data_IF_232422946972
#
_entry.id   IF_232422946972
#
_cell.length_a   1.000
_cell.length_b   1.000
_cell.length_c   1.000
_cell.angle_alpha   90.00
_cell.angle_beta   90.00
_cell.angle_gamma   90.00
#
_symmetry.space_group_name_H-M   'P 1'
#
loop_
_entity.id
_entity.type
_entity.pdbx_description
1 polymer ?
#
# COMPACT_ATOMS: atom_id res chain seq x y z
N UNK A 1 14.29 -9.82 -3.31
CA UNK A 1 14.31 -10.79 -1.66
C UNK A 1 12.75 -11.51 -2.34
N UNK A 2 12.45 -12.61 -1.96
CA UNK A 2 10.97 -12.97 -2.17
C UNK A 2 10.31 -14.02 -1.15
N UNK A 3 9.63 -14.25 0.32
CA UNK A 3 8.89 -13.03 0.08
C UNK A 3 8.83 -11.18 0.45
N UNK A 4 8.28 -10.41 0.32
CA UNK A 4 8.28 -9.10 1.30
C UNK A 4 8.81 -9.17 2.24
N UNK A 5 8.95 -8.12 3.24
CA UNK A 5 9.31 -8.19 4.47
C UNK A 5 8.09 -8.31 5.42
N UNK A 6 7.99 -9.05 6.68
CA UNK A 6 6.79 -8.91 7.36
C UNK A 6 6.98 -7.97 8.36
N UNK A 7 5.46 -7.74 7.89
CA UNK A 7 4.97 -6.27 9.12
C UNK A 7 3.87 -7.16 10.59
N UNK A 8 4.58 -7.02 11.38
CA UNK A 8 4.00 -7.65 12.66
C UNK A 8 3.92 -6.05 13.72
N UNK A 9 2.31 -6.15 14.16
CA UNK A 9 2.08 -5.25 14.71
C UNK A 9 0.83 -5.95 16.09
N UNK A 10 0.71 -4.83 16.87
CA UNK A 10 -0.24 -5.41 18.15
C UNK A 10 -1.75 -5.01 17.15
N UNK A 11 -2.32 -5.84 18.04
CA UNK A 11 -4.31 -5.29 17.54
C UNK A 11 -4.19 -3.79 18.12
N UNK A 12 -4.97 -3.02 17.11
CA UNK A 12 -4.72 -1.41 17.67
C UNK A 12 -3.83 -0.63 17.18
N UNK A 13 -2.70 -1.48 16.62
CA UNK A 13 -1.44 0.13 16.40
C UNK A 13 -1.74 0.64 14.93
N UNK A 14 -1.25 1.84 15.13
CA UNK A 14 -1.21 2.41 13.39
C UNK A 14 0.12 1.92 12.92
N UNK A 15 -0.39 1.46 11.55
CA UNK A 15 0.84 1.57 10.92
C UNK A 15 0.63 2.09 9.86
N UNK A 16 2.33 3.42 9.32
CA UNK A 16 2.11 4.05 8.46
C UNK A 16 3.25 3.53 7.53
N UNK A 17 3.43 3.64 6.29
CA UNK A 17 3.86 3.01 5.60
C UNK A 17 4.44 3.76 4.08
N UNK A 18 5.49 3.83 3.67
CA UNK A 18 5.98 4.35 2.57
C UNK A 18 5.90 3.74 1.55
N UNK A 19 5.25 3.41 -0.14
CA UNK A 19 5.24 2.76 -0.58
C UNK A 19 5.61 3.37 -1.67
N UNK A 20 7.24 3.41 -2.35
CA UNK A 20 7.85 4.40 -3.06
C UNK A 20 7.58 3.21 -4.31
N UNK A 21 7.77 3.55 -5.61
CA UNK A 21 7.46 2.97 -6.91
C UNK A 21 8.91 3.18 -7.32
N UNK A 22 9.81 1.72 -7.74
CA UNK A 22 11.33 1.86 -8.58
C UNK A 22 10.98 1.14 -9.63
N UNK A 23 10.00 0.52 -9.92
CA UNK A 23 9.86 0.04 -10.83
C UNK A 23 9.57 0.71 -12.51
N UNK A 24 10.88 0.59 -13.01
CA UNK A 24 10.51 1.43 -14.41
C UNK A 24 9.50 1.22 -15.63
N UNK A 25 8.46 1.95 -15.91
CA UNK A 25 7.84 2.26 -17.13
C UNK A 25 6.82 1.21 -16.15
N UNK A 26 6.61 1.01 -15.02
CA UNK A 26 5.12 0.62 -14.81
C UNK A 26 4.97 1.12 -13.49
N UNK A 27 2.73 0.96 -13.18
CA UNK A 27 2.33 1.25 -12.15
C UNK A 27 2.14 0.59 -11.27
N UNK A 28 2.21 0.98 -9.80
CA UNK A 28 1.94 -0.20 -9.33
C UNK A 28 0.51 0.20 -7.96
N UNK A 29 0.32 -0.64 -7.00
CA UNK A 29 -0.57 -0.90 -6.10
C UNK A 29 -0.39 -1.49 -5.05
N UNK A 30 -1.03 -1.25 -3.56
CA UNK A 30 -0.38 -2.52 -2.73
C UNK A 30 -1.47 -2.53 -1.67
N UNK A 31 -2.12 -3.81 -2.13
CA UNK A 31 -3.31 -3.71 -1.06
C UNK A 31 -3.07 -4.66 0.16
N UNK A 32 -3.82 -4.93 1.06
CA UNK A 32 -3.93 -4.77 2.35
C UNK A 32 -4.84 -6.28 2.92
N UNK A 33 -4.83 -7.46 2.02
CA UNK A 33 -5.41 -8.43 2.29
C UNK A 33 -6.01 -8.99 3.87
N UNK A 34 -7.17 -8.47 4.38
CA UNK A 34 -8.00 -8.92 5.29
C UNK A 34 -8.53 -7.39 6.35
N UNK A 35 -7.48 -6.12 5.59
CA UNK A 35 -7.61 -5.19 6.27
C UNK A 35 -9.04 -4.41 5.98
N UNK A 36 -9.66 -4.30 7.12
CA UNK A 36 -11.26 -3.56 6.98
C UNK A 36 -11.28 -2.21 6.43
N UNK A 37 -10.49 -1.77 6.51
CA UNK A 37 -10.06 -0.06 6.28
C UNK A 37 -11.19 0.82 6.83
N UNK A 38 -11.38 0.68 7.94
CA UNK A 38 -13.17 1.35 8.54
C UNK A 38 -12.47 3.03 9.00
N UNK A 39 -12.38 3.80 7.85
CA UNK A 39 -12.36 5.18 7.92
C UNK A 39 -10.67 5.30 7.47
N UNK A 40 -10.05 4.62 6.54
CA UNK A 40 -9.16 4.87 5.87
C UNK A 40 -9.26 3.71 4.65
N UNK A 41 -10.60 4.31 4.15
CA UNK A 41 -10.63 3.64 2.68
C UNK A 41 -9.86 3.58 1.72
N UNK A 42 -9.16 4.93 1.12
CA UNK A 42 -8.14 5.53 0.32
C UNK A 42 -7.02 4.78 0.93
N UNK A 43 -6.50 4.12 1.27
CA UNK A 43 -5.15 2.94 1.86
C UNK A 43 -5.42 1.57 1.51
N UNK A 44 -6.74 0.92 1.24
CA UNK A 44 -7.16 0.00 1.01
C UNK A 44 -6.51 -0.44 -0.39
N UNK A 45 -5.35 0.47 -1.17
CA UNK A 45 -4.73 -0.07 -2.25
C UNK A 45 -5.38 -0.70 -3.69
N UNK A 46 -6.77 -0.47 -4.15
CA UNK A 46 -6.91 -0.91 -5.33
C UNK A 46 -7.38 0.24 -6.00
N UNK A 47 -6.54 -0.08 -7.31
CA UNK A 47 -6.17 1.13 -8.65
C UNK A 47 -7.56 1.20 -9.29
N UNK A 48 -7.77 2.84 -9.24
CA UNK A 48 -9.42 3.59 -9.74
C UNK A 48 -10.28 3.28 -8.88
N UNK A 49 -10.26 2.49 -7.53
CA UNK A 49 -11.26 1.90 -7.01
C UNK A 49 -11.28 3.13 -6.02
N UNK A 50 -10.01 2.52 -4.81
CA UNK A 50 -9.17 3.39 -3.83
C UNK A 50 -8.65 4.47 -3.60
N UNK A 51 -7.68 4.46 -4.55
CA UNK A 51 -6.88 5.39 -5.13
C UNK A 51 -6.02 5.17 -6.26
N UNK A 52 -5.62 5.95 -7.00
CA UNK A 52 -4.70 6.19 -8.14
C UNK A 52 -3.48 5.11 -8.30
N UNK A 53 -3.34 4.38 -9.13
CA UNK A 53 -1.86 3.50 -8.86
C UNK A 53 -0.40 4.89 -8.56
N UNK A 54 0.24 4.17 -7.92
CA UNK A 54 1.45 4.99 -7.97
C UNK A 54 2.48 4.76 -9.07
N UNK A 55 2.79 5.75 -9.44
CA UNK A 55 3.77 6.00 -10.58
C UNK A 55 5.22 5.72 -10.17
N UNK A 56 5.80 5.39 -11.35
CA UNK A 56 7.40 5.25 -11.27
C UNK A 56 7.63 6.57 -10.45
N UNK A 57 8.70 6.47 -9.56
CA UNK A 57 9.39 7.43 -9.06
C UNK A 57 8.64 8.25 -8.05
N UNK A 58 7.37 8.11 -7.63
CA UNK A 58 6.62 8.53 -6.87
C UNK A 58 6.31 7.74 -5.26
N UNK A 59 6.03 8.23 -4.27
CA UNK A 59 6.14 7.41 -3.39
C UNK A 59 4.35 8.07 -2.68
N UNK A 60 3.27 6.95 -2.51
CA UNK A 60 2.18 7.00 -1.75
C UNK A 60 2.48 6.95 0.37
N UNK A 61 1.96 7.35 0.60
CA UNK A 61 1.19 7.06 2.69
C UNK A 61 0.19 7.11 2.68
#
# INVERSE_FOLDING_TARGET
MIPGPSIQVCQGDKVVIDVENHIEGMEVSLHWHGIWQRGSQYYDGVPFVTQCPIQEGSTFR
#
